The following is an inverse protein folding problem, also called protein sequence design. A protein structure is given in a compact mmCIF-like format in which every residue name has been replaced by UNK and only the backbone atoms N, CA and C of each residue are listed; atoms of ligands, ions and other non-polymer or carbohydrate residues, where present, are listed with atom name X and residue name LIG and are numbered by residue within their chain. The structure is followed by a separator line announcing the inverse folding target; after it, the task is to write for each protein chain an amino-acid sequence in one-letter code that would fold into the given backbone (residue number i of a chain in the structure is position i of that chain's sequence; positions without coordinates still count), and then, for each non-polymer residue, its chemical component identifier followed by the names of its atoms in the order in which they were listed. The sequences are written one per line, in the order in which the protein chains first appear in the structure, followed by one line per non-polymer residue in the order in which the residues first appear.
data_IF_561357761095
#
_entry.id   IF_561357761095
#
_cell.length_a   1.000
_cell.length_b   1.000
_cell.length_c   1.000
_cell.angle_alpha   90.00
_cell.angle_beta   90.00
_cell.angle_gamma   90.00
#
_symmetry.space_group_name_H-M   'P 1'
#
loop_
_entity.id
_entity.type
_entity.pdbx_description
1 polymer ?
#
# COMPACT_ATOMS: atom_id res chain seq x y z
N UNK A 1 -17.80 -15.57 -26.12
CA UNK A 1 -18.90 -14.42 -25.90
C UNK A 1 -18.66 -13.54 -24.46
N UNK A 2 -18.18 -12.37 -24.79
CA UNK A 2 -18.14 -11.48 -23.75
C UNK A 2 -19.25 -11.40 -22.63
N UNK A 3 -18.92 -11.48 -21.88
CA UNK A 3 -19.66 -11.17 -20.61
C UNK A 3 -20.41 -9.93 -19.99
N UNK A 4 -21.50 -9.09 -20.02
CA UNK A 4 -21.70 -8.22 -20.03
C UNK A 4 -21.17 -7.60 -18.39
N UNK A 5 -20.66 -6.57 -18.27
CA UNK A 5 -20.53 -5.85 -16.84
C UNK A 5 -21.67 -4.89 -16.72
N UNK A 6 -22.28 -5.65 -15.42
CA UNK A 6 -22.97 -5.35 -14.34
C UNK A 6 -22.54 -3.73 -13.82
N UNK A 7 -23.05 -2.47 -14.59
CA UNK A 7 -22.98 -1.06 -14.22
C UNK A 7 -22.77 -1.33 -12.12
N UNK A 8 -21.35 -0.91 -11.41
CA UNK A 8 -21.59 -0.61 -10.61
C UNK A 8 -22.48 0.47 -10.05
N UNK A 9 -23.22 -0.28 -8.51
CA UNK A 9 -23.84 0.89 -7.70
C UNK A 9 -22.90 1.90 -6.82
N UNK A 10 -23.50 3.40 -7.62
CA UNK A 10 -22.57 4.34 -6.77
C UNK A 10 -23.44 4.50 -5.97
N UNK A 11 -22.86 4.30 -4.78
CA UNK A 11 -23.74 4.80 -3.27
C UNK A 11 -22.82 5.95 -2.40
N UNK A 12 -23.40 7.06 -3.23
CA UNK A 12 -23.05 8.38 -2.38
C UNK A 12 -24.20 8.77 -2.06
N UNK A 13 -25.41 8.26 -1.44
CA UNK A 13 -26.57 8.96 -0.58
C UNK A 13 -26.14 9.23 0.89
N UNK A 14 -26.40 10.70 0.98
CA UNK A 14 -26.23 11.42 2.54
C UNK A 14 -28.48 11.17 2.22
N UNK A 15 -29.02 10.77 3.70
CA UNK A 15 -29.85 10.52 4.08
C UNK A 15 -30.34 12.10 3.43
N UNK A 16 -31.12 12.23 2.31
CA UNK A 16 -31.74 13.62 2.50
C UNK A 16 -33.11 13.78 3.17
N UNK A 17 -33.88 14.59 3.35
CA UNK A 17 -34.95 14.85 4.22
C UNK A 17 -36.21 14.01 3.49
N UNK A 18 -36.58 13.05 2.48
CA UNK A 18 -37.32 12.70 2.08
C UNK A 18 -38.51 11.80 2.64
N UNK A 19 -39.43 12.36 3.11
CA UNK A 19 -40.35 12.03 3.31
C UNK A 19 -41.15 10.96 2.65
N UNK A 20 -40.92 9.32 2.78
CA UNK A 20 -41.94 8.93 2.33
C UNK A 20 -43.10 8.87 2.13
N UNK A 21 -43.38 8.58 3.29
CA UNK A 21 -45.03 8.85 3.68
C UNK A 21 -45.75 10.01 3.41
N UNK A 22 -45.11 10.92 3.31
CA UNK A 22 -46.05 12.01 2.84
C UNK A 22 -46.07 12.43 1.78
N UNK A 23 -44.89 11.70 0.67
CA UNK A 23 -45.07 11.56 -0.41
C UNK A 23 -45.79 10.52 -1.45
N UNK A 24 -46.28 9.33 -0.85
CA UNK A 24 -47.24 8.26 -1.07
C UNK A 24 -48.60 8.94 -1.01
N UNK A 25 -48.75 9.30 0.52
CA UNK A 25 -49.89 10.25 0.74
C UNK A 25 -50.56 11.16 -0.55
N UNK A 26 -49.32 11.89 -0.72
CA UNK A 26 -49.57 12.64 -1.77
C UNK A 26 -49.99 12.60 -2.99
N UNK A 27 -49.33 11.68 -3.14
CA UNK A 27 -50.10 10.89 -4.96
C UNK A 27 -51.29 9.85 -4.80
N UNK A 28 -51.51 9.53 -3.57
CA UNK A 28 -52.81 8.85 -3.26
C UNK A 28 -52.64 7.76 -3.25
N UNK A 29 -51.43 7.20 -2.89
CA UNK A 29 -51.15 5.91 -2.92
C UNK A 29 -51.37 4.96 -1.56
N UNK A 30 -52.02 4.15 -1.67
CA UNK A 30 -53.00 3.70 -0.25
C UNK A 30 -51.71 1.97 -0.32
N UNK A 31 -51.37 2.13 1.08
CA UNK A 31 -50.17 1.13 1.48
C UNK A 31 -50.73 0.55 2.88
N UNK A 32 -49.86 -0.64 3.38
CA UNK A 32 -49.88 -0.97 4.52
C UNK A 32 -47.97 -1.33 4.90
N UNK A 33 -47.92 -0.69 5.90
CA UNK A 33 -46.54 -0.95 6.81
C UNK A 33 -46.33 -2.29 7.06
N UNK A 34 -44.94 -2.62 7.34
CA UNK A 34 -44.61 -3.86 7.96
C UNK A 34 -43.00 -3.30 7.89
N UNK A 35 -42.52 -4.28 9.24
CA UNK A 35 -41.01 -4.63 9.48
C UNK A 35 -40.44 -5.43 7.90
N UNK A 36 -39.33 -5.32 7.71
CA UNK A 36 -38.81 -6.22 6.60
C UNK A 36 -37.10 -5.76 6.75
N UNK A 37 -36.23 -6.96 6.87
CA UNK A 37 -34.55 -6.86 7.44
C UNK A 37 -34.29 -5.56 7.80
N UNK A 38 -34.42 -4.97 8.93
CA UNK A 38 -33.96 -3.48 9.55
C UNK A 38 -34.16 -2.49 8.33
N UNK A 39 -35.12 -2.33 7.67
CA UNK A 39 -36.44 -1.54 7.17
C UNK A 39 -37.55 -1.50 7.57
N UNK A 40 -38.32 -0.68 5.92
CA UNK A 40 -39.65 -0.38 6.29
C UNK A 40 -39.94 -1.15 4.80
N UNK A 41 -41.25 -1.88 4.92
CA UNK A 41 -41.95 -2.44 3.70
C UNK A 41 -42.78 -1.56 3.57
N UNK A 42 -43.08 -0.95 2.67
CA UNK A 42 -44.42 -0.08 2.16
C UNK A 42 -45.43 -1.32 1.57
N UNK A 43 -46.53 -2.37 1.78
CA UNK A 43 -47.84 -3.18 0.23
C UNK A 43 -48.21 -1.97 0.16
N UNK A 44 -47.99 -2.02 -1.17
CA UNK A 44 -48.96 -1.31 -2.11
C UNK A 44 -50.11 -1.91 -2.50
N UNK A 45 -51.35 -1.15 -2.64
CA UNK A 45 -53.17 -1.89 -2.41
C UNK A 45 -52.93 -1.76 -3.96
N UNK A 46 -52.39 -1.72 -5.05
CA UNK A 46 -52.07 -1.35 -6.48
C UNK A 46 -50.90 -0.97 -6.33
N UNK A 47 -50.33 -1.67 -8.05
CA UNK A 47 -49.35 -1.61 -8.56
C UNK A 47 -48.95 0.09 -9.32
N UNK A 48 -48.47 0.96 -9.27
CA UNK A 48 -48.09 1.92 -10.08
C UNK A 48 -48.22 2.03 -11.73
N UNK A 49 -47.92 0.88 -12.44
CA UNK A 49 -48.03 0.64 -13.77
C UNK A 49 -48.75 0.00 -14.19
N UNK A 50 -49.77 -0.91 -13.33
CA UNK A 50 -50.75 -1.81 -13.75
C UNK A 50 -52.03 -2.02 -12.70
N UNK A 51 -52.98 -1.60 -13.12
CA UNK A 51 -54.08 -1.33 -11.85
C UNK A 51 -54.81 -3.10 -11.57
N UNK A 52 -54.20 -3.72 -12.47
CA UNK A 52 -54.60 -5.14 -12.57
C UNK A 52 -53.87 -6.48 -11.20
N UNK A 53 -52.57 -5.61 -10.98
CA UNK A 53 -51.70 -6.01 -10.32
C UNK A 53 -52.08 -5.51 -8.73
N UNK A 54 -53.34 -6.05 -7.91
CA UNK A 54 -53.47 -5.29 -6.87
C UNK A 54 -52.80 -6.53 -5.59
N UNK A 55 -53.21 -5.91 -4.35
CA UNK A 55 -53.38 -6.66 -2.92
C UNK A 55 -52.30 -6.76 -2.40
N UNK A 56 -51.22 -7.69 -2.84
CA UNK A 56 -49.80 -7.59 -2.29
C UNK A 56 -48.79 -7.72 -3.30
N UNK A 57 -48.76 -7.55 -4.49
CA UNK A 57 -48.43 -7.81 -5.82
C UNK A 57 -47.04 -6.93 -5.69
N UNK A 58 -46.85 -5.74 -4.96
CA UNK A 58 -46.33 -4.46 -5.75
C UNK A 58 -45.76 -3.48 -3.92
N UNK A 59 -44.71 -3.48 -3.80
CA UNK A 59 -43.97 -2.68 -2.94
C UNK A 59 -43.28 -1.75 -2.99
N UNK A 60 -42.72 -1.34 -2.21
CA UNK A 60 -41.99 0.15 -2.32
C UNK A 60 -41.05 -0.64 -0.65
N UNK A 61 -39.64 -0.51 -0.63
CA UNK A 61 -39.12 -0.60 0.54
C UNK A 61 -37.92 0.43 0.85
N UNK A 62 -37.85 1.05 2.26
CA UNK A 62 -36.95 1.67 2.49
C UNK A 62 -36.15 1.10 3.47
N UNK A 63 -34.75 0.93 3.10
CA UNK A 63 -33.65 0.59 3.94
C UNK A 63 -33.30 1.20 5.21
N UNK A 64 -32.45 0.42 6.44
CA UNK A 64 -32.50 1.68 7.32
C UNK A 64 -31.12 3.16 6.89
N UNK A 65 -30.84 2.42 5.76
CA UNK A 65 -29.48 3.49 5.30
C UNK A 65 -30.52 4.52 4.29
N UNK A 66 -31.64 4.69 4.66
CA UNK A 66 -33.01 5.59 3.57
C UNK A 66 -32.65 5.44 2.26
N UNK A 67 -32.22 4.01 1.87
CA UNK A 67 -32.47 4.01 0.21
C UNK A 67 -33.96 3.49 -0.10
N UNK A 68 -34.51 3.38 -0.88
CA UNK A 68 -35.89 3.42 -1.71
C UNK A 68 -35.42 2.48 -2.54
N UNK A 69 -36.29 1.31 -2.79
CA UNK A 69 -36.63 0.62 -3.92
C UNK A 69 -37.63 -0.07 -3.96
N UNK A 70 -38.02 -0.27 -5.27
CA UNK A 70 -39.50 -0.61 -5.40
C UNK A 70 -39.43 -1.95 -6.23
N UNK A 71 -40.29 -2.98 -6.05
CA UNK A 71 -40.57 -4.63 -6.51
C UNK A 71 -42.09 -4.65 -6.69
N UNK A 72 -42.23 -4.94 -7.83
CA UNK A 72 -43.88 -5.90 -8.46
C UNK A 72 -43.27 -7.38 -8.60
N UNK A 73 -44.42 -8.54 -7.72
CA UNK A 73 -43.77 -9.87 -8.06
C UNK A 73 -44.08 -10.21 -9.83
N UNK A 74 -44.80 -9.31 -10.52
CA UNK A 74 -45.29 -9.71 -11.94
C UNK A 74 -44.17 -9.25 -13.26
N UNK A 75 -43.80 -10.13 -13.89
CA UNK A 75 -42.89 -10.19 -14.84
C UNK A 75 -42.73 -8.59 -15.73
N UNK A 76 -44.18 -8.36 -16.40
CA UNK A 76 -44.55 -7.22 -16.76
C UNK A 76 -43.75 -5.70 -16.07
N UNK A 77 -43.55 -5.74 -15.07
CA UNK A 77 -43.38 -4.95 -14.13
C UNK A 77 -41.91 -5.35 -13.57
N UNK A 78 -40.77 -6.17 -13.94
CA UNK A 78 -39.84 -7.01 -12.73
C UNK A 78 -38.67 -5.19 -13.63
N UNK A 79 -38.34 -5.01 -14.51
CA UNK A 79 -37.52 -4.06 -14.75
C UNK A 79 -38.21 -2.92 -13.68
N UNK A 80 -39.08 -2.20 -13.28
CA UNK A 80 -39.26 -1.42 -12.82
C UNK A 80 -38.58 -1.02 -11.62
N UNK A 81 -38.63 0.10 -11.58
CA UNK A 81 -37.61 0.86 -10.21
C UNK A 81 -38.22 1.91 -9.67
N UNK A 82 -37.57 2.28 -8.05
CA UNK A 82 -37.93 3.12 -7.24
C UNK A 82 -38.11 4.58 -8.02
N UNK A 83 -36.65 4.86 -9.02
CA UNK A 83 -37.18 5.84 -9.83
C UNK A 83 -38.39 5.85 -10.93
N UNK A 84 -38.72 4.47 -11.52
CA UNK A 84 -39.53 4.71 -12.22
C UNK A 84 -40.84 5.10 -11.71
N UNK A 85 -41.12 4.70 -10.57
CA UNK A 85 -41.81 5.21 -9.83
C UNK A 85 -42.07 6.61 -9.51
N UNK A 86 -40.89 7.13 -9.24
CA UNK A 86 -41.47 8.28 -8.99
C UNK A 86 -40.81 9.56 -9.91
N UNK A 87 -40.60 8.86 -11.25
CA UNK A 87 -40.77 9.59 -12.38
C UNK A 87 -42.41 9.57 -12.71
N UNK A 88 -42.71 8.44 -12.64
CA UNK A 88 -44.64 8.61 -12.62
C UNK A 88 -45.55 9.90 -11.94
N UNK A 89 -44.86 10.02 -11.26
CA UNK A 89 -45.62 11.05 -10.27
C UNK A 89 -44.63 12.38 -10.51
N UNK A 90 -43.78 12.45 -11.01
CA UNK A 90 -42.69 13.40 -10.90
C UNK A 90 -42.00 13.62 -12.06
N UNK A 91 -42.42 13.87 -13.21
CA UNK A 91 -41.50 13.76 -14.48
C UNK A 91 -40.03 14.46 -13.98
N UNK A 92 -39.97 14.95 -13.23
CA UNK A 92 -39.27 16.68 -13.31
C UNK A 92 -38.27 16.23 -12.61
N UNK A 93 -38.67 14.91 -11.86
CA UNK A 93 -38.02 15.04 -10.25
C UNK A 93 -36.35 14.86 -10.36
N UNK A 94 -35.84 14.46 -10.83
CA UNK A 94 -34.40 14.33 -11.71
C UNK A 94 -33.48 15.21 -12.32
N UNK A 95 -34.04 15.88 -12.58
CA UNK A 95 -33.96 17.09 -14.13
C UNK A 95 -32.72 18.41 -13.54
N UNK A 96 -33.18 18.54 -12.21
CA UNK A 96 -31.80 19.83 -11.69
C UNK A 96 -31.13 18.76 -11.27
N UNK A 97 -30.56 17.54 -10.78
CA UNK A 97 -29.50 16.78 -11.08
C UNK A 97 -28.51 16.12 -11.88
N UNK A 98 -29.54 16.26 -12.93
CA UNK A 98 -29.38 16.05 -14.26
C UNK A 98 -28.56 16.83 -14.90
N UNK A 99 -28.88 17.88 -14.87
CA UNK A 99 -28.69 19.36 -15.57
C UNK A 99 -26.99 19.75 -14.39
N UNK A 100 -27.66 19.85 -13.18
CA UNK A 100 -25.84 19.26 -12.03
C UNK A 100 -24.93 19.06 -12.72
N UNK A 101 -25.49 17.80 -12.78
CA UNK A 101 -24.29 16.70 -13.41
C UNK A 101 -23.76 17.04 -14.45
N UNK A 102 -24.61 17.59 -15.62
CA UNK A 102 -24.08 17.86 -17.26
C UNK A 102 -23.04 19.47 -17.04
N UNK A 103 -23.95 20.00 -15.94
CA UNK A 103 -22.95 21.21 -15.65
C UNK A 103 -21.35 21.08 -14.94
N UNK A 104 -21.70 19.88 -14.36
CA UNK A 104 -20.20 19.35 -13.81
C UNK A 104 -19.27 18.60 -14.59
N UNK A 105 -20.30 17.98 -15.53
CA UNK A 105 -19.01 17.27 -16.65
C UNK A 105 -18.95 18.03 -18.14
N UNK A 106 -20.03 19.33 -18.46
CA UNK A 106 -19.52 20.04 -19.44
C UNK A 106 -19.35 21.28 -18.68
N UNK A 107 -19.12 21.30 -17.34
CA UNK A 107 -18.16 22.77 -17.42
C UNK A 107 -16.54 22.47 -18.01
N UNK A 108 -16.56 23.59 -18.67
CA UNK A 108 -15.64 23.73 -19.50
C UNK A 108 -14.27 23.64 -18.23
N UNK A 109 -12.89 23.02 -18.38
CA UNK A 109 -12.14 22.40 -17.89
C UNK A 109 -11.96 24.15 -17.55
N UNK A 110 -11.86 24.32 -16.11
CA UNK A 110 -10.80 25.54 -15.47
C UNK A 110 -9.29 25.36 -16.33
N UNK A 111 -9.36 26.04 -17.32
CA UNK A 111 -8.04 26.93 -18.40
C UNK A 111 -7.32 25.43 -18.33
N UNK A 112 -7.14 24.98 -19.27
CA UNK A 112 -6.38 23.93 -20.05
C UNK A 112 -4.86 23.94 -18.99
N UNK A 113 -4.26 23.15 -18.36
CA UNK A 113 -2.93 23.78 -17.25
C UNK A 113 -2.68 24.10 -18.68
N UNK A 114 -1.43 25.25 -18.51
CA UNK A 114 -0.72 25.62 -19.58
C UNK A 114 0.34 24.21 -19.94
N UNK A 115 -0.20 23.75 -21.05
CA UNK A 115 1.10 22.82 -21.59
C UNK A 115 2.24 23.65 -21.16
N UNK A 116 2.84 23.29 -20.23
CA UNK A 116 4.85 23.54 -20.11
C UNK A 116 5.02 23.10 -21.41
N UNK A 117 5.23 24.17 -22.17
CA UNK A 117 6.56 23.84 -23.63
C UNK A 117 7.72 23.09 -22.35
N UNK A 118 8.19 22.57 -23.33
CA UNK A 118 9.40 21.98 -23.18
C UNK A 118 10.12 22.77 -23.59
N UNK A 119 11.12 23.21 -22.62
CA UNK A 119 12.35 24.11 -23.46
C UNK A 119 13.69 23.24 -23.86
N UNK A 120 13.55 23.37 -24.87
CA UNK A 120 14.46 22.91 -25.74
C UNK A 120 16.19 23.58 -24.89
N UNK A 121 17.00 22.44 -24.07
CA UNK A 121 18.21 22.74 -23.92
C UNK A 121 18.95 22.72 -25.03
N UNK A 122 19.43 23.85 -25.33
CA UNK A 122 20.65 24.03 -26.32
C UNK A 122 21.65 22.97 -26.23
N UNK A 123 21.60 22.10 -27.84
CA UNK A 123 23.03 20.96 -28.24
C UNK A 123 22.04 19.40 -27.36
N UNK A 124 20.96 19.43 -26.67
CA UNK A 124 20.56 18.61 -26.51
C UNK A 124 19.11 18.05 -27.44
N UNK A 125 19.25 16.70 -27.98
CA UNK A 125 18.08 16.69 -28.84
C UNK A 125 17.10 16.20 -27.85
N UNK A 126 15.54 16.12 -27.80
CA UNK A 126 14.60 15.71 -27.58
C UNK A 126 14.26 14.37 -27.39
N UNK A 127 14.44 13.97 -28.54
CA UNK A 127 14.37 12.56 -28.70
C UNK A 127 15.94 11.84 -28.74
N UNK A 128 16.31 11.12 -28.65
CA UNK A 128 17.43 10.32 -29.24
C UNK A 128 17.46 9.23 -29.54
N UNK A 129 18.52 9.02 -30.51
CA UNK A 129 18.48 7.82 -31.88
C UNK A 129 19.30 6.69 -31.05
N UNK A 130 18.82 5.32 -31.16
CA UNK A 130 19.84 4.70 -30.45
C UNK A 130 21.17 4.80 -30.62
N UNK A 131 21.97 5.58 -31.66
CA UNK A 131 22.71 5.68 -31.73
C UNK A 131 23.48 6.43 -30.35
N UNK A 132 23.27 7.61 -30.46
CA UNK A 132 23.24 8.56 -29.55
C UNK A 132 23.13 7.91 -28.20
N UNK A 133 22.23 6.57 -27.76
CA UNK A 133 22.42 6.07 -26.61
C UNK A 133 23.37 5.20 -26.27
N UNK A 134 23.28 4.80 -27.73
CA UNK A 134 25.11 3.67 -27.49
C UNK A 134 26.50 4.89 -27.03
N UNK A 135 26.25 5.74 -27.53
CA UNK A 135 27.61 6.54 -27.00
C UNK A 135 27.66 7.18 -25.72
N UNK A 136 26.17 7.22 -25.61
CA UNK A 136 26.36 8.13 -23.81
C UNK A 136 27.12 7.15 -22.75
N UNK A 137 27.71 8.00 -21.94
CA UNK A 137 28.44 6.86 -20.61
C UNK A 137 27.23 6.30 -19.90
N UNK A 138 27.56 5.14 -19.52
CA UNK A 138 26.03 4.31 -18.66
C UNK A 138 26.70 5.11 -17.51
N UNK A 139 25.74 5.74 -16.65
CA UNK A 139 25.76 5.78 -15.43
C UNK A 139 26.34 4.20 -14.46
N UNK A 140 26.94 4.79 -13.76
CA UNK A 140 27.10 3.49 -12.52
C UNK A 140 26.50 2.71 -11.97
N UNK A 141 25.64 1.71 -11.95
CA UNK A 141 24.60 1.07 -11.22
C UNK A 141 24.42 0.77 -9.56
N UNK A 142 24.09 1.34 -9.30
CA UNK A 142 24.44 1.31 -7.70
C UNK A 142 23.83 0.61 -6.61
N UNK A 143 24.13 -0.14 -6.06
CA UNK A 143 22.42 -1.61 -5.10
C UNK A 143 22.78 -1.16 -3.89
N UNK A 144 21.93 -1.43 -2.97
CA UNK A 144 21.73 -1.24 -1.31
C UNK A 144 21.05 -2.42 -1.08
N UNK A 145 22.18 -3.18 -0.14
CA UNK A 145 22.36 -4.47 -0.14
C UNK A 145 20.71 -4.30 1.13
N UNK A 146 20.06 -5.36 1.24
CA UNK A 146 18.67 -5.48 2.11
C UNK A 146 19.45 -6.57 3.38
N UNK A 147 20.35 -7.21 3.10
CA UNK A 147 21.07 -8.59 4.07
C UNK A 147 19.54 -9.81 4.02
N UNK A 148 18.79 -9.55 3.00
CA UNK A 148 17.95 -10.76 2.77
C UNK A 148 18.88 -11.45 1.57
N UNK A 149 19.30 -12.62 2.09
CA UNK A 149 20.23 -13.05 1.23
C UNK A 149 19.60 -13.49 -0.44
N UNK A 150 18.43 -14.24 -0.24
CA UNK A 150 18.25 -13.88 -2.03
C UNK A 150 17.65 -13.24 -2.67
N UNK A 151 17.17 -11.78 -1.91
CA UNK A 151 17.07 -10.54 -2.57
C UNK A 151 18.23 -10.22 -3.14
N UNK A 152 18.96 -9.79 -2.02
CA UNK A 152 20.62 -9.56 -2.76
C UNK A 152 21.57 -10.54 -4.29
N UNK A 153 21.28 -11.60 -3.85
CA UNK A 153 21.43 -12.39 -4.79
C UNK A 153 20.89 -12.18 -6.42
N UNK A 154 19.88 -11.97 -5.90
CA UNK A 154 18.69 -12.58 -7.16
C UNK A 154 18.71 -10.73 -7.92
N UNK A 155 18.72 -10.09 -7.12
CA UNK A 155 18.37 -8.38 -7.41
C UNK A 155 19.23 -8.25 -7.33
N UNK A 156 20.59 -8.28 -7.10
CA UNK A 156 22.01 -7.79 -6.56
C UNK A 156 21.84 -6.97 -5.17
N UNK A 157 20.26 -6.51 -4.68
CA UNK A 157 19.76 -5.19 -3.64
C UNK A 157 18.77 -4.14 -4.48
N UNK A 158 18.79 -3.67 -3.86
CA UNK A 158 17.85 -2.55 -4.56
C UNK A 158 18.69 -1.36 -4.63
N UNK A 159 18.36 -1.26 -5.85
CA UNK A 159 18.99 -1.03 -7.50
C UNK A 159 18.58 1.08 -6.83
N UNK A 160 19.70 2.11 -6.59
CA UNK A 160 19.10 3.83 -6.79
C UNK A 160 18.73 4.05 -8.20
N UNK A 161 18.12 4.92 -8.16
CA UNK A 161 17.14 5.54 -8.66
C UNK A 161 15.88 4.81 -9.30
N UNK A 162 15.67 4.19 -8.32
CA UNK A 162 14.01 3.23 -8.23
C UNK A 162 13.26 3.07 -6.88
N UNK A 163 12.55 2.73 -7.03
CA UNK A 163 11.25 2.68 -5.86
C UNK A 163 11.27 1.54 -5.51
N UNK A 164 10.63 0.79 -4.36
CA UNK A 164 9.53 -0.27 -3.72
C UNK A 164 8.91 -0.29 -2.62
N UNK A 165 7.81 -1.05 -2.94
CA UNK A 165 6.59 -0.88 -1.72
C UNK A 165 7.28 -2.58 -1.19
N UNK A 166 6.60 -2.49 0.28
CA UNK A 166 6.60 -3.61 0.86
C UNK A 166 5.19 -2.76 1.98
N UNK A 167 4.47 -4.60 1.84
CA UNK A 167 3.02 -4.97 1.74
C UNK A 167 3.03 -5.73 2.89
N UNK A 168 1.98 -6.69 3.16
CA UNK A 168 1.64 -7.62 4.32
C UNK A 168 0.47 -7.78 5.08
N UNK A 169 0.01 -8.30 5.78
CA UNK A 169 -1.43 -8.15 6.38
C UNK A 169 -0.84 -7.34 7.85
N UNK A 170 -1.59 -6.98 9.02
CA UNK A 170 -1.34 -6.79 10.77
C UNK A 170 -0.10 -7.86 11.14
N UNK A 171 1.00 -7.39 11.56
CA UNK A 171 1.68 -8.16 12.55
C UNK A 171 2.27 -9.49 11.85
N UNK A 172 2.68 -9.42 9.93
CA UNK A 172 3.50 -10.07 9.57
C UNK A 172 4.72 -9.77 9.86
N UNK A 173 5.33 -8.95 9.86
CA UNK A 173 6.70 -8.74 10.49
C UNK A 173 7.13 -7.80 9.55
N UNK A 174 6.88 -6.72 8.92
CA UNK A 174 7.06 -5.57 7.97
C UNK A 174 7.81 -4.77 8.61
N UNK A 175 7.46 -4.22 9.72
CA UNK A 175 8.83 -3.24 10.63
C UNK A 175 9.88 -4.06 10.95
N UNK A 176 10.13 -5.21 11.44
CA UNK A 176 10.91 -6.19 11.80
C UNK A 176 11.52 -6.09 10.61
N UNK A 177 11.30 -6.39 9.56
CA UNK A 177 12.22 -6.86 7.89
C UNK A 177 12.68 -5.25 7.47
N UNK A 178 12.10 -4.05 7.65
CA UNK A 178 12.10 -2.97 7.55
C UNK A 178 13.49 -2.36 8.41
N UNK A 179 13.54 -2.76 9.18
CA UNK A 179 14.66 -2.17 10.41
C UNK A 179 15.75 -3.14 10.34
N UNK A 180 15.71 -3.91 10.03
CA UNK A 180 16.74 -5.35 9.72
C UNK A 180 18.01 -4.65 8.78
N UNK A 181 16.81 -4.53 6.87
CA UNK A 181 17.31 -3.53 6.25
C UNK A 181 18.28 -2.27 6.37
N UNK A 182 17.54 -1.54 7.40
CA UNK A 182 18.60 -0.35 8.12
C UNK A 182 19.44 -0.87 8.29
N UNK A 183 19.47 -1.58 9.08
CA UNK A 183 21.01 -2.37 10.34
C UNK A 183 22.09 -2.70 8.97
N UNK A 184 21.40 -3.31 8.14
CA UNK A 184 22.26 -4.06 6.94
C UNK A 184 22.58 -3.09 6.03
N UNK A 185 22.32 -1.96 5.99
CA UNK A 185 22.59 -1.09 4.96
C UNK A 185 23.40 0.17 5.48
N UNK A 186 23.54 0.36 6.71
CA UNK A 186 24.80 0.63 7.85
C UNK A 186 25.65 -0.31 7.86
N UNK A 187 25.40 -1.13 8.06
CA UNK A 187 27.17 -2.51 7.95
C UNK A 187 27.26 -1.99 6.71
N UNK A 188 26.70 -2.36 5.63
CA UNK A 188 27.86 -1.71 4.36
C UNK A 188 28.42 -0.64 3.79
N UNK A 189 28.23 0.08 4.81
CA UNK A 189 28.76 1.65 4.67
C UNK A 189 27.70 2.52 4.22
N UNK A 190 26.50 2.27 3.76
CA UNK A 190 25.87 2.76 2.80
C UNK A 190 24.77 3.87 3.91
N UNK A 191 24.29 4.89 3.57
CA UNK A 191 23.55 5.46 4.47
C UNK A 191 22.14 5.51 4.32
N UNK A 192 21.09 5.27 5.26
CA UNK A 192 19.78 5.24 5.65
C UNK A 192 18.99 6.92 6.12
N UNK A 193 18.24 7.12 5.92
CA UNK A 193 17.14 7.78 6.09
C UNK A 193 15.49 7.28 6.40
N UNK A 194 15.12 7.47 7.87
CA UNK A 194 13.53 6.53 7.97
C UNK A 194 12.69 7.47 8.40
N UNK A 195 11.69 7.48 7.81
CA UNK A 195 10.29 8.20 8.33
C UNK A 195 9.43 6.85 8.96
N UNK A 196 9.15 7.04 10.41
CA UNK A 196 7.97 6.00 10.79
C UNK A 196 7.30 6.89 11.28
N UNK A 197 6.04 6.91 11.01
CA UNK A 197 4.72 6.93 11.33
C UNK A 197 4.03 6.82 12.10
N UNK A 198 4.14 5.19 12.71
CA UNK A 198 3.60 4.39 13.53
C UNK A 198 4.01 4.56 14.72
N UNK A 199 5.24 4.44 15.01
CA UNK A 199 6.22 4.61 15.69
C UNK A 199 6.85 5.65 16.62
N UNK A 200 7.11 5.75 17.53
CA UNK A 200 7.53 7.02 18.22
C UNK A 200 8.93 6.52 18.11
N UNK A 201 10.30 7.84 17.55
CA UNK A 201 11.49 7.30 17.58
C UNK A 201 12.58 6.31 18.58
N UNK A 202 11.63 6.23 19.77
CA UNK A 202 12.28 5.75 21.12
C UNK A 202 12.02 4.34 21.25
N UNK A 203 10.55 3.76 20.57
CA UNK A 203 10.43 2.81 20.33
C UNK A 203 10.75 1.86 18.89
N UNK A 204 11.29 2.72 17.70
CA UNK A 204 11.56 2.40 16.91
C UNK A 204 13.24 1.79 16.95
N UNK A 205 13.65 2.72 17.26
CA UNK A 205 15.25 2.58 18.21
C UNK A 205 15.31 1.39 18.99
N UNK A 206 14.45 0.87 20.07
CA UNK A 206 14.44 -0.23 20.67
C UNK A 206 14.34 -1.56 20.27
N UNK A 207 13.42 -1.40 18.61
CA UNK A 207 13.80 -2.65 18.04
C UNK A 207 14.71 -3.14 17.42
N UNK A 208 15.49 -1.37 16.42
CA UNK A 208 16.87 -1.44 16.31
C UNK A 208 17.54 -2.14 17.21
N UNK A 209 17.87 -1.57 18.77
CA UNK A 209 18.49 -1.94 19.12
C UNK A 209 18.90 -3.36 19.53
N UNK A 210 17.58 -3.86 19.44
CA UNK A 210 17.20 -5.71 19.77
C UNK A 210 17.48 -6.47 18.72
N UNK A 211 17.91 -5.77 17.23
CA UNK A 211 18.43 -6.51 16.08
C UNK A 211 19.45 -6.46 16.02
N UNK A 212 20.19 -5.30 16.25
CA UNK A 212 21.61 -4.84 15.94
C UNK A 212 22.32 -5.45 17.25
N UNK A 213 22.13 -5.84 18.95
CA UNK A 213 22.21 -6.56 19.83
C UNK A 213 22.22 -8.17 19.51
N UNK A 214 21.58 -9.01 18.24
CA UNK A 214 21.14 -10.19 18.11
C UNK A 214 21.10 -10.94 19.47
N UNK A 215 20.60 -12.25 19.61
CA UNK A 215 20.37 -12.95 20.71
C UNK A 215 21.88 -13.15 21.68
N UNK A 216 22.83 -13.01 21.30
CA UNK A 216 24.03 -12.61 21.83
C UNK A 216 23.71 -12.08 23.12
N UNK A 217 23.41 -10.60 23.05
CA UNK A 217 23.48 -9.24 23.99
C UNK A 217 21.72 -8.85 24.40
N UNK A 218 20.80 -9.49 23.92
CA UNK A 218 19.33 -9.69 24.27
C UNK A 218 19.52 -10.35 25.50
N UNK A 219 19.10 -9.33 26.83
CA UNK A 219 18.63 -9.49 28.26
C UNK A 219 17.57 -9.81 28.40
N UNK A 220 16.64 -10.97 28.98
CA UNK A 220 15.56 -11.39 29.31
C UNK A 220 14.90 -10.22 30.44
N UNK A 221 13.70 -9.89 30.21
CA UNK A 221 13.37 -9.15 31.82
C UNK A 221 12.62 -9.43 32.65
N UNK A 222 11.64 -9.37 33.43
CA UNK A 222 11.18 -10.03 34.26
C UNK A 222 10.02 -10.38 33.82
N UNK A 223 9.52 -9.85 32.73
CA UNK A 223 8.40 -10.83 31.56
C UNK A 223 8.40 -11.50 30.84
N UNK A 224 8.12 -12.47 30.93
CA UNK A 224 8.48 -13.41 29.25
C UNK A 224 8.41 -13.30 28.23
N UNK A 225 9.11 -13.70 27.37
CA UNK A 225 9.13 -13.34 26.17
C UNK A 225 9.48 -11.35 25.57
N UNK A 226 10.11 -10.91 27.07
CA UNK A 226 10.34 -9.42 26.69
C UNK A 226 11.75 -9.63 27.23
N UNK A 227 12.54 -8.79 25.93
CA UNK A 227 14.33 -8.27 25.94
C UNK A 227 14.51 -7.22 26.07
N UNK A 228 15.70 -6.69 26.92
CA UNK A 228 16.42 -5.74 26.42
C UNK A 228 17.72 -5.56 26.31
N UNK A 229 18.24 -4.38 25.75
CA UNK A 229 19.58 -4.24 25.28
C UNK A 229 20.14 -3.35 27.00
N UNK A 230 21.57 -3.86 27.02
CA UNK A 230 22.59 -3.14 28.24
C UNK A 230 22.59 -1.57 27.87
N UNK A 231 22.31 -0.73 28.95
CA UNK A 231 22.76 0.76 28.22
C UNK A 231 23.76 0.50 27.92
N UNK A 232 24.89 0.45 27.80
CA UNK A 232 25.79 0.10 27.57
C UNK A 232 26.26 -0.17 26.02
N UNK A 233 25.48 -1.30 25.89
CA UNK A 233 25.34 -1.72 24.44
C UNK A 233 24.31 -0.36 23.63
N UNK A 234 23.43 -0.22 23.59
CA UNK A 234 23.03 1.01 23.07
C UNK A 234 23.42 2.59 22.85
N UNK A 235 24.31 2.64 23.75
CA UNK A 235 25.67 3.41 22.95
C UNK A 235 26.42 3.08 22.46
N UNK A 236 26.89 2.30 22.51
CA UNK A 236 28.13 1.93 21.29
C UNK A 236 26.62 1.20 20.23
N UNK A 237 25.87 0.74 19.79
CA UNK A 237 25.06 0.69 18.84
C UNK A 237 25.06 2.49 18.53
N UNK A 238 24.21 3.23 18.75
CA UNK A 238 24.11 4.46 19.02
C UNK A 238 24.98 5.09 18.15
N UNK A 239 26.56 5.22 18.67
CA UNK A 239 27.49 5.14 18.27
C UNK A 239 27.61 4.89 16.64
N UNK A 240 27.82 3.64 16.72
CA UNK A 240 28.15 3.09 14.98
C UNK A 240 26.67 3.57 14.23
N UNK A 241 25.40 3.57 14.24
CA UNK A 241 24.15 4.23 13.63
C UNK A 241 24.80 5.70 13.28
N UNK A 242 25.00 6.24 13.80
CA UNK A 242 25.46 7.77 14.33
C UNK A 242 25.91 8.51 12.98
N UNK A 243 26.51 7.65 12.03
CA UNK A 243 27.10 8.47 10.24
C UNK A 243 25.84 8.30 9.53
N UNK A 244 25.15 7.15 9.67
CA UNK A 244 24.86 6.38 8.59
C UNK A 244 23.40 6.23 8.90
N UNK A 245 22.39 6.85 9.70
CA UNK A 245 21.64 6.47 10.00
C UNK A 245 20.80 7.60 10.87
N UNK A 246 19.70 8.43 10.05
CA UNK A 246 18.98 9.12 10.81
C UNK A 246 17.41 8.84 10.32
N UNK A 247 16.05 9.28 11.35
CA UNK A 247 15.37 8.92 12.16
C UNK A 247 14.43 10.20 11.97
N UNK A 248 13.44 10.76 11.13
CA UNK A 248 12.57 11.82 10.84
C UNK A 248 11.86 11.77 12.33
N UNK A 249 12.10 13.25 13.17
CA UNK A 249 11.15 13.61 14.50
C UNK A 249 10.16 13.77 14.18
N UNK A 250 8.89 13.21 14.25
CA UNK A 250 7.77 13.26 13.94
C UNK A 250 7.14 14.62 14.65
N UNK A 251 7.47 15.35 15.44
CA UNK A 251 6.95 16.74 15.87
C UNK A 251 6.97 17.50 14.98
N UNK A 252 7.29 17.90 13.95
CA UNK A 252 7.16 18.49 13.10
C UNK A 252 6.37 18.26 11.86
N UNK A 253 5.29 17.33 12.28
CA UNK A 253 4.06 17.00 11.48
C UNK A 253 4.37 15.62 10.82
N UNK A 254 3.38 15.62 9.92
CA UNK A 254 3.17 14.44 8.36
C UNK A 254 2.54 14.73 7.45
N UNK A 255 2.83 15.96 7.27
CA UNK A 255 2.25 16.93 5.46
C UNK A 255 3.16 16.63 4.77
N UNK A 256 2.83 15.43 3.63
CA UNK A 256 3.86 15.37 3.05
C UNK A 256 4.90 15.67 1.75
N UNK A 257 4.24 16.80 1.71
CA UNK A 257 4.71 17.74 0.75
C UNK A 257 6.06 19.20 1.70
N UNK A 258 5.71 19.27 2.84
CA UNK A 258 6.42 19.80 3.71
C UNK A 258 7.51 18.59 4.13
N UNK A 259 7.51 17.65 4.33
CA UNK A 259 8.34 16.44 4.58
C UNK A 259 9.20 16.34 3.66
N UNK A 260 8.46 16.11 1.86
CA UNK A 260 9.51 16.11 0.49
C UNK A 260 10.14 17.48 1.03
N UNK A 261 10.25 18.49 1.06
CA UNK A 261 11.13 19.90 0.92
C UNK A 261 12.03 19.64 1.89
N UNK A 262 11.84 19.00 3.22
CA UNK A 262 12.80 19.00 4.22
C UNK A 262 14.00 17.36 3.91
N UNK A 263 13.45 16.72 3.30
CA UNK A 263 14.05 15.35 3.01
C UNK A 263 15.07 15.95 1.62
N UNK A 264 14.66 16.41 0.29
CA UNK A 264 15.25 17.33 -0.54
C UNK A 264 16.18 18.11 -0.46
N UNK A 265 16.13 19.00 1.02
CA UNK A 265 17.05 20.16 1.57
C UNK A 265 18.22 19.43 2.01
N UNK A 266 17.50 18.23 2.55
CA UNK A 266 19.11 17.16 3.37
C UNK A 266 19.48 16.26 2.33
N UNK A 267 18.89 15.60 1.06
CA UNK A 267 20.00 15.27 -0.08
C UNK A 267 20.43 15.69 -0.32
N UNK A 268 20.66 17.20 -0.88
CA UNK A 268 21.59 18.19 -1.28
C UNK A 268 23.04 18.47 -0.20
N UNK A 269 22.95 17.82 0.64
CA UNK A 269 23.55 18.28 2.07
C UNK A 269 24.24 16.75 2.18
N UNK A 270 23.57 15.45 2.39
CA UNK A 270 24.13 14.87 3.03
C UNK A 270 23.09 13.75 2.83
N UNK A 271 23.11 13.17 0.87
CA UNK A 271 22.49 12.17 0.11
C UNK A 271 22.74 10.55 1.28
N UNK A 272 21.28 10.07 0.94
CA UNK A 272 21.32 8.74 1.42
C UNK A 272 21.19 8.12 0.42
N UNK A 273 21.38 6.66 0.69
CA UNK A 273 21.65 5.92 -0.64
C UNK A 273 20.26 4.62 -0.26
N UNK A 274 19.92 5.12 0.61
CA UNK A 274 18.19 4.44 0.91
C UNK A 274 17.18 5.25 1.52
N UNK A 275 15.82 5.71 1.94
CA UNK A 275 14.99 6.36 2.16
C UNK A 275 13.98 4.73 2.63
N UNK A 276 13.26 5.56 3.47
CA UNK A 276 12.31 4.45 4.18
C UNK A 276 11.34 5.08 4.66
N UNK A 277 10.38 4.69 4.00
CA UNK A 277 8.75 5.97 4.59
C UNK A 277 7.23 4.70 5.17
N UNK A 278 7.47 4.60 6.29
CA UNK A 278 7.00 4.09 7.36
C UNK A 278 5.69 4.44 8.08
N UNK A 279 4.44 4.72 7.40
CA UNK A 279 3.90 4.30 6.36
C UNK A 279 2.88 5.03 5.25
N UNK A 280 2.23 5.06 3.94
CA UNK A 280 2.11 5.55 3.08
C UNK A 280 0.44 6.44 3.96
N UNK A 281 -0.28 5.61 5.10
CA UNK A 281 -1.46 5.96 5.58
C UNK A 281 -0.95 7.11 6.64
N UNK A 282 -0.06 7.04 7.31
CA UNK A 282 0.72 7.97 7.84
C UNK A 282 1.13 9.56 7.81
N UNK A 283 1.27 9.42 6.01
CA UNK A 283 1.08 11.08 5.69
C UNK A 283 -0.10 11.48 5.38
N UNK A 284 0.10 12.86 5.76
CA UNK A 284 -1.05 13.33 5.34
C UNK A 284 -0.92 14.55 3.75
N UNK A 285 -1.70 13.28 3.07
CA UNK A 285 -0.91 13.21 1.33
C UNK A 285 -2.74 14.35 0.43
N UNK A 286 -3.46 15.47 1.38
CA UNK A 286 -4.17 15.69 0.57
C UNK A 286 -4.03 16.71 -0.18
N UNK A 287 -2.98 17.24 0.38
CA UNK A 287 -2.39 18.43 -0.68
C UNK A 287 -2.41 18.10 -1.84
N UNK A 288 -1.77 17.14 -2.70
CA UNK A 288 -2.21 16.06 -4.00
C UNK A 288 -3.01 16.17 -4.35
N UNK A 289 -4.10 15.90 -4.27
CA UNK A 289 -5.40 15.62 -4.57
C UNK A 289 -6.60 15.54 -3.52
N UNK A 290 -7.60 16.03 -3.85
CA UNK A 290 -9.26 15.29 -3.12
C UNK A 290 -9.27 14.71 -2.95
N UNK A 291 -9.11 13.52 -4.37
CA UNK A 291 -9.29 12.33 -4.48
C UNK A 291 -8.08 11.26 -3.56
N UNK A 292 -8.84 10.42 -2.97
CA UNK A 292 -7.79 9.95 -2.00
C UNK A 292 -6.90 8.93 -2.65
N UNK A 293 -7.35 7.90 -3.93
CA UNK A 293 -6.46 7.32 -5.03
C UNK A 293 -6.25 7.96 -5.72
N UNK A 294 -5.99 8.97 -6.34
CA UNK A 294 -5.38 10.22 -7.01
C UNK A 294 -4.16 10.47 -6.23
N UNK A 295 -4.30 10.99 -5.11
CA UNK A 295 -3.32 11.31 -4.13
C UNK A 295 -2.21 10.39 -3.97
N UNK A 296 -2.32 9.21 -3.50
CA UNK A 296 -1.37 8.33 -3.78
C UNK A 296 -0.91 7.80 -4.79
N UNK A 297 -1.83 7.60 -5.80
CA UNK A 297 -0.95 8.03 -7.35
C UNK A 297 0.42 8.66 -7.38
N UNK A 298 -0.36 10.26 -7.12
CA UNK A 298 0.60 11.03 -7.32
C UNK A 298 1.82 11.28 -5.81
N UNK A 299 1.61 10.71 -5.04
CA UNK A 299 3.08 10.23 -3.73
C UNK A 299 3.76 9.23 -4.76
N UNK A 300 3.42 8.16 -4.91
CA UNK A 300 4.23 7.25 -5.68
C UNK A 300 4.54 7.65 -6.88
N UNK A 301 4.16 8.61 -7.84
CA UNK A 301 5.27 9.01 -8.67
C UNK A 301 6.43 9.92 -7.77
N UNK A 302 5.61 11.13 -7.27
CA UNK A 302 6.76 11.48 -6.41
C UNK A 302 7.83 11.65 -6.11
N UNK A 303 7.56 9.59 -5.43
CA UNK A 303 8.74 9.43 -4.85
C UNK A 303 10.00 8.83 -5.76
N UNK A 304 8.88 7.92 -7.03
CA UNK A 304 9.86 7.63 -7.93
C UNK A 304 10.67 9.32 -9.00
N UNK A 305 10.07 10.04 -8.74
CA UNK A 305 10.47 11.18 -9.51
C UNK A 305 11.88 11.50 -8.04
N UNK A 306 11.81 11.49 -7.44
CA UNK A 306 12.97 12.00 -6.39
C UNK A 306 13.82 10.96 -6.18
N UNK A 307 13.81 9.22 -6.14
CA UNK A 307 14.75 8.22 -6.34
C UNK A 307 15.79 8.42 -7.66
N UNK A 308 15.07 8.52 -8.73
CA UNK A 308 15.56 9.61 -10.19
C UNK A 308 16.26 10.34 -10.05
N UNK A 309 15.78 11.47 -9.54
CA UNK A 309 17.14 12.80 -9.55
C UNK A 309 17.77 12.90 -8.49
N UNK A 310 17.88 11.56 -7.27
CA UNK A 310 18.87 11.86 -6.53
C UNK A 310 19.59 10.60 -6.73
N UNK A 311 19.40 9.56 -7.33
CA UNK A 311 20.18 8.50 -7.39
C UNK A 311 19.82 7.88 -5.89
N UNK A 312 18.75 7.40 -5.33
CA UNK A 312 18.49 6.98 -4.64
C UNK A 312 18.01 5.69 -4.49
N UNK A 313 17.53 5.11 -3.22
CA UNK A 313 16.34 3.96 -3.05
C UNK A 313 15.74 4.52 -2.35
N UNK A 314 14.20 4.43 -2.86
CA UNK A 314 13.21 4.50 -1.85
C UNK A 314 12.22 3.52 -2.09
N UNK A 315 12.05 3.22 -0.38
CA UNK A 315 11.15 1.87 -0.11
C UNK A 315 9.99 2.50 0.66
N UNK A 316 8.34 2.19 0.53
CA UNK A 316 7.67 2.85 1.15
C UNK A 316 6.55 1.68 1.82
N UNK A 317 6.27 1.91 2.90
CA UNK A 317 4.79 0.75 3.54
C UNK A 317 3.93 1.25 2.61
N UNK A 318 3.19 0.14 2.62
CA UNK A 318 1.70 0.11 1.97
C UNK A 318 1.16 -1.19 2.64
N UNK A 319 -0.33 -0.37 3.46
CA UNK A 319 -1.45 -1.71 4.23
C UNK A 319 -1.80 -2.17 2.57
N UNK A 320 -2.39 -3.34 2.72
CA UNK A 320 -3.16 -3.76 2.07
C UNK A 320 -4.81 -3.62 1.74
N UNK A 321 -5.64 -3.47 0.83
CA UNK A 321 -6.55 -3.26 0.98
C UNK A 321 -7.50 -4.00 1.56
N UNK A 322 -6.83 -5.61 1.64
CA UNK A 322 -7.88 -7.17 2.13
C UNK A 322 -7.44 -6.79 3.57
N UNK A 323 -7.93 -7.28 4.47
CA UNK A 323 -7.46 -7.97 5.77
C UNK A 323 -7.02 -8.92 5.95
N UNK A 324 -7.46 -9.69 5.27
CA UNK A 324 -7.46 -11.01 5.57
C UNK A 324 -7.27 -12.06 4.14
N UNK A 325 -6.59 -13.10 4.10
CA UNK A 325 -6.34 -13.91 2.79
C UNK A 325 -4.56 -13.91 2.74
N UNK A 326 -4.54 -14.69 1.30
CA UNK A 326 -3.26 -14.53 0.87
C UNK A 326 -3.05 -13.25 -0.25
N UNK A 327 -1.74 -12.26 0.36
CA UNK A 327 -1.77 -11.11 -0.38
C UNK A 327 -1.63 -10.79 -1.97
N UNK A 328 -1.51 -10.96 -2.95
CA UNK A 328 -1.03 -10.10 -4.00
C UNK A 328 -0.63 -8.72 -4.25
N UNK A 329 -0.02 -8.77 -5.60
CA UNK A 329 0.61 -7.44 -5.91
C UNK A 329 -0.98 -6.72 -6.05
N UNK A 330 -2.34 -6.94 -6.49
CA UNK A 330 -2.97 -5.80 -6.60
C UNK A 330 -4.03 -6.03 -5.25
N UNK A 331 -3.55 -6.43 -3.91
CA UNK A 331 -3.76 -6.42 -3.00
C UNK A 331 -3.67 -5.06 -2.33
N UNK A 332 -2.35 -4.83 -2.38
CA UNK A 332 -2.08 -3.79 -1.80
C UNK A 332 -2.52 -2.25 -2.31
N UNK A 333 -3.00 -1.61 -0.76
CA UNK A 333 -3.45 -0.12 -1.15
C UNK A 333 -3.46 0.65 -2.07
N UNK A 334 -4.83 0.90 -2.39
CA UNK A 334 -4.82 2.10 -3.27
C UNK A 334 -5.43 1.46 -4.59
N UNK A 335 -5.05 2.10 -5.72
CA UNK A 335 -5.04 1.50 -7.08
C UNK A 335 -4.29 0.52 -7.48
N UNK A 336 -4.46 0.19 -8.64
CA UNK A 336 -3.21 -1.17 -9.21
C UNK A 336 -2.22 -0.08 -9.59
N UNK A 337 -2.90 1.19 -9.70
CA UNK A 337 -1.72 2.06 -9.97
C UNK A 337 -0.55 2.08 -8.70
N UNK A 338 -0.18 1.77 -7.89
CA UNK A 338 0.81 1.82 -6.69
C UNK A 338 1.44 0.62 -7.60
N UNK A 339 1.11 -0.66 -7.80
CA UNK A 339 1.50 -1.56 -7.91
C UNK A 339 2.42 -1.31 -9.04
N UNK A 340 1.60 -0.32 -10.34
CA UNK A 340 2.29 -0.14 -11.56
C UNK A 340 3.48 0.55 -11.51
N UNK A 341 3.19 2.01 -10.58
CA UNK A 341 4.05 3.11 -10.67
C UNK A 341 5.44 2.83 -9.77
N UNK A 342 5.48 1.31 -9.23
CA UNK A 342 6.93 1.15 -8.40
C UNK A 342 7.58 0.40 -8.97
N UNK A 343 8.95 0.14 -9.01
CA UNK A 343 9.86 -0.93 -9.51
C UNK A 343 9.55 -1.93 -8.96
N UNK A 344 9.42 -2.15 -7.84
CA UNK A 344 9.84 -3.45 -6.93
C UNK A 344 8.65 -3.34 -5.85
N UNK A 345 7.91 -4.92 -5.76
CA UNK A 345 7.00 -5.01 -4.67
C UNK A 345 7.17 -5.91 -4.19
N UNK A 346 7.54 -6.08 -2.35
CA UNK A 346 7.58 -6.96 -1.61
C UNK A 346 6.42 -7.22 -1.34
N UNK A 347 5.94 -9.07 -0.37
CA UNK A 347 5.06 -8.83 0.13
C UNK A 347 5.33 -10.01 1.32
N UNK A 348 5.20 -9.50 2.97
CA UNK A 348 5.60 -10.40 3.68
C UNK A 348 4.51 -10.53 4.48
N UNK A 349 4.53 -12.17 4.43
CA UNK A 349 3.46 -13.14 4.70
C UNK A 349 3.61 -13.67 6.30
N UNK A 350 2.92 -14.45 7.12
CA UNK A 350 3.29 -14.77 8.34
C UNK A 350 2.80 -16.22 7.86
N UNK A 351 3.96 -17.39 8.18
CA UNK A 351 3.08 -18.68 8.03
C UNK A 351 2.71 -19.19 9.44
N UNK A 352 1.06 -19.02 8.75
CA UNK A 352 0.46 -19.70 9.73
C UNK A 352 -0.58 -20.51 9.01
N UNK A 353 -1.43 -21.47 9.60
CA UNK A 353 -2.70 -22.54 9.08
C UNK A 353 -3.23 -21.83 7.56
N UNK A 354 -3.54 -20.39 7.55
CA UNK A 354 -4.57 -20.06 6.47
C UNK A 354 -3.49 -19.56 5.26
N UNK A 355 -1.98 -19.38 5.68
CA UNK A 355 -1.56 -19.14 4.70
C UNK A 355 -0.61 -20.60 4.22
N UNK A 356 -0.67 -21.59 5.15
CA UNK A 356 -0.40 -22.65 4.62
C UNK A 356 -1.59 -23.35 3.37
N UNK A 357 -2.66 -23.30 3.28
CA UNK A 357 -3.79 -23.62 3.19
C UNK A 357 -4.01 -22.98 1.76
N UNK A 358 -3.88 -21.47 1.99
CA UNK A 358 -4.37 -20.72 0.26
C UNK A 358 -3.23 -20.37 -0.38
N UNK A 359 -1.84 -21.39 0.21
CA UNK A 359 -0.76 -21.55 -1.13
C UNK A 359 -0.86 -22.31 -1.51
N UNK A 360 -1.33 -23.87 -1.09
CA UNK A 360 -1.48 -25.08 -1.49
C UNK A 360 -2.57 -25.12 -2.44
N UNK A 361 -3.82 -24.08 -2.03
CA UNK A 361 -4.65 -23.87 -2.77
C UNK A 361 -4.09 -23.22 -4.31
N UNK A 362 -3.35 -22.06 -4.43
CA UNK A 362 -3.12 -21.30 -5.01
C UNK A 362 -2.06 -21.68 -6.09
N UNK A 363 -0.87 -22.40 -5.69
CA UNK A 363 0.20 -22.98 -5.69
C UNK A 363 0.62 -24.00 -6.32
N UNK A 364 -0.24 -24.99 -5.53
CA UNK A 364 -0.33 -26.59 -5.65
C UNK A 364 0.88 -26.90 -4.92
N UNK A 365 1.66 -26.22 -3.75
CA UNK A 365 2.54 -25.94 -2.96
C UNK A 365 2.01 -27.64 -1.72
N UNK A 366 3.28 -28.35 -1.55
CA UNK A 366 2.92 -29.74 -0.58
C UNK A 366 3.06 -29.15 0.38
N UNK A 367 2.61 -30.21 1.48
CA UNK A 367 2.10 -30.00 3.02
C UNK A 367 3.73 -30.20 3.85
N UNK A 368 4.53 -30.61 3.09
CA UNK A 368 6.08 -30.41 3.91
C UNK A 368 6.93 -29.82 3.09
N UNK A 369 6.05 -28.73 1.70
CA UNK A 369 7.15 -27.79 1.59
C UNK A 369 8.03 -26.84 2.54
N UNK A 370 8.98 -26.66 2.62
CA UNK A 370 10.42 -26.25 3.06
C UNK A 370 10.10 -24.73 3.37
N UNK A 371 8.64 -24.04 2.90
CA UNK A 371 8.78 -22.85 3.38
C UNK A 371 7.84 -22.89 4.25
N UNK A 372 6.92 -24.02 4.95
CA UNK A 372 6.52 -23.98 5.42
C UNK A 372 7.07 -24.45 7.15
N UNK A 373 8.37 -24.51 7.20
CA UNK A 373 9.01 -24.90 8.49
C UNK A 373 9.76 -23.19 8.62
N UNK A 374 9.16 -22.05 8.17
CA UNK A 374 9.66 -21.12 8.30
C UNK A 374 8.49 -20.04 9.35
N UNK A 375 8.99 -18.96 9.99
CA UNK A 375 8.16 -18.13 10.42
C UNK A 375 7.58 -17.39 9.65
N UNK A 376 8.09 -16.49 8.32
CA UNK A 376 7.55 -15.41 7.85
C UNK A 376 8.00 -16.04 6.20
N UNK A 377 7.53 -15.70 5.64
CA UNK A 377 8.31 -15.39 4.28
C UNK A 377 7.68 -14.39 3.05
N UNK A 378 9.14 -13.54 2.67
CA UNK A 378 8.78 -12.57 1.87
C UNK A 378 8.64 -12.80 0.33
N UNK A 379 8.13 -11.82 -0.09
CA UNK A 379 7.71 -12.32 -1.31
C UNK A 379 8.32 -11.51 -2.61
N UNK A 380 9.08 -11.74 -3.42
CA UNK A 380 9.24 -10.73 -4.64
C UNK A 380 7.77 -10.87 -5.54
N UNK A 381 6.91 -9.76 -5.31
CA UNK A 381 5.95 -9.92 -6.07
C UNK A 381 5.98 -9.11 -7.25
N UNK A 382 7.13 -8.32 -7.81
CA UNK A 382 7.71 -7.13 -8.70
C UNK A 382 8.85 -7.63 -8.10
N UNK A 383 9.59 -7.45 -9.55
CA UNK A 383 11.11 -7.18 -9.86
C UNK A 383 11.25 -6.22 -11.49
N UNK A 384 11.42 -5.18 -11.66
CA UNK A 384 11.30 -4.53 -13.15
C UNK A 384 12.57 -4.85 -13.40
N UNK A 385 13.67 -5.09 -12.96
CA UNK A 385 15.13 -5.30 -13.78
C UNK A 385 15.40 -6.59 -14.19
N UNK A 386 14.72 -7.05 -12.96
CA UNK A 386 15.34 -8.95 -13.95
C UNK A 386 14.03 -9.62 -13.82
N UNK A 387 12.92 -9.10 -13.85
CA UNK A 387 11.50 -9.56 -13.91
C UNK A 387 11.02 -10.86 -12.77
N UNK A 388 11.59 -11.26 -11.91
CA UNK A 388 10.93 -11.83 -11.58
C UNK A 388 9.51 -11.55 -10.55
N UNK A 389 8.83 -12.85 -10.39
CA UNK A 389 7.63 -12.61 -9.80
C UNK A 389 7.49 -13.92 -9.15
N UNK A 390 6.45 -14.08 -7.86
CA UNK A 390 5.84 -15.03 -7.29
C UNK A 390 6.84 -15.72 -6.88
N UNK A 391 7.78 -15.22 -6.37
CA UNK A 391 9.52 -15.64 -5.81
C UNK A 391 9.71 -15.65 -4.02
N UNK A 392 9.28 -16.62 -3.17
CA UNK A 392 9.35 -16.74 -2.17
C UNK A 392 10.59 -16.85 -0.97
N UNK A 393 10.59 -16.20 -0.45
CA UNK A 393 11.98 -16.36 0.70
C UNK A 393 11.69 -16.44 1.75
N UNK A 394 11.88 -17.73 2.53
CA UNK A 394 11.38 -18.17 3.54
C UNK A 394 12.47 -17.38 4.78
N UNK A 395 12.01 -16.62 5.93
CA UNK A 395 12.78 -15.82 6.79
C UNK A 395 12.20 -16.89 8.20
N UNK A 396 13.42 -17.10 9.25
CA UNK A 396 13.07 -17.31 10.36
C UNK A 396 13.29 -16.30 11.54
N UNK A 397 11.88 -16.27 12.31
CA UNK A 397 11.92 -15.24 13.92
C UNK A 397 13.20 -16.01 14.81
N UNK A 398 13.79 -14.85 15.67
CA UNK A 398 14.17 -15.13 16.54
C UNK A 398 13.41 -14.29 17.49
N UNK A 399 12.98 -14.99 18.78
CA UNK A 399 12.26 -14.50 19.48
C UNK A 399 13.08 -13.15 20.64
N UNK A 400 14.20 -13.30 20.81
CA UNK A 400 14.95 -12.82 21.75
C UNK A 400 15.51 -11.54 20.65
N UNK A 401 15.83 -11.24 19.54
CA UNK A 401 16.49 -10.29 19.42
C UNK A 401 15.54 -9.43 18.15
N UNK A 402 14.65 -10.09 18.03
CA UNK A 402 13.54 -9.50 16.92
C UNK A 402 13.54 -10.12 15.44
N UNK A 403 14.76 -10.71 15.55
CA UNK A 403 15.38 -10.44 13.61
C UNK A 403 14.56 -11.55 13.06
N UNK A 404 14.56 -11.60 11.58
CA UNK A 404 14.03 -12.57 10.72
C UNK A 404 14.95 -12.84 10.23
N UNK A 405 15.81 -13.66 10.65
CA UNK A 405 17.13 -14.78 9.84
C UNK A 405 16.76 -15.25 8.31
N UNK A 406 17.85 -15.65 7.69
CA UNK A 406 17.86 -16.18 6.31
C UNK A 406 18.00 -18.00 6.61
N UNK A 407 18.25 -18.01 8.17
CA UNK A 407 17.93 -19.42 8.32
C UNK A 407 18.34 -19.79 10.16
N UNK A 408 17.70 -20.57 10.35
CA UNK A 408 18.30 -20.71 11.42
C UNK A 408 19.53 -20.60 12.44
N UNK A 409 20.32 -21.29 11.39
CA UNK A 409 21.58 -21.53 11.94
C UNK A 409 21.91 -19.57 12.23
N UNK A 410 21.81 -18.89 11.33
CA UNK A 410 22.20 -17.71 10.88
C UNK A 410 22.93 -16.90 12.16
N UNK A 411 24.19 -16.58 12.13
CA UNK A 411 24.78 -15.48 13.32
C UNK A 411 25.29 -14.47 12.85
N UNK A 412 24.21 -13.49 12.71
CA UNK A 412 24.82 -12.10 12.47
C UNK A 412 25.26 -11.36 13.60
N UNK A 413 26.59 -10.77 13.35
CA UNK A 413 26.91 -9.68 14.38
C UNK A 413 27.35 -8.27 13.48
N UNK A 414 26.76 -7.61 14.12
CA UNK A 414 27.05 -6.01 13.47
C UNK A 414 28.29 -5.17 13.59
N UNK A 415 28.95 -4.43 13.24
CA UNK A 415 29.98 -3.83 13.30
C UNK A 415 30.60 -3.13 14.91
N UNK A 416 29.29 -2.73 15.47
CA UNK A 416 29.23 -2.46 16.65
C UNK A 416 29.40 -2.94 18.05
N UNK A 417 29.93 -4.79 17.75
CA UNK A 417 30.17 -5.21 18.71
C UNK A 417 31.62 -5.15 19.11
N UNK A 418 32.23 -5.56 19.82
CA UNK A 418 34.16 -5.39 20.07
C UNK A 418 34.55 -7.11 19.37
N UNK A 419 34.32 -7.76 18.44
CA UNK A 419 34.10 -8.98 17.00
C UNK A 419 34.69 -8.54 16.34
N UNK A 420 34.40 -7.05 15.57
CA UNK A 420 34.06 -6.28 14.69
C UNK A 420 35.31 -6.36 14.12
N UNK A 421 36.90 -6.58 14.86
CA UNK A 421 38.29 -6.80 14.39
C UNK A 421 38.37 -8.26 13.51
N UNK A 422 37.42 -8.92 13.66
CA UNK A 422 37.79 -10.76 13.25
C UNK A 422 37.28 -11.29 12.05
N UNK A 423 36.17 -10.04 11.54
CA UNK A 423 35.35 -10.62 10.24
C UNK A 423 35.65 -9.41 9.31
N UNK A 424 36.43 -9.08 8.08
CA UNK A 424 36.53 -8.23 7.04
C UNK A 424 36.14 -9.27 6.47
N UNK A 425 34.88 -9.53 5.89
CA UNK A 425 34.05 -10.79 4.85
C UNK A 425 34.42 -9.41 3.31
N UNK A 426 35.97 -9.65 2.96
CA UNK A 426 35.85 -10.02 1.48
C UNK A 426 35.81 -11.14 1.31
N UNK A 427 35.16 -11.82 1.22
CA UNK A 427 35.28 -13.49 0.06
C UNK A 427 34.41 -12.29 -1.09
N UNK A 428 35.38 -11.99 -1.91
CA UNK A 428 35.37 -11.38 -3.12
C UNK A 428 34.99 -12.77 -3.65
N UNK A 429 34.28 -13.21 -3.96
CA UNK A 429 33.69 -14.41 -5.01
C UNK A 429 33.90 -13.93 -6.93
N UNK A 430 35.30 -13.97 -6.80
CA UNK A 430 35.79 -14.02 -8.51
C UNK A 430 35.03 -15.17 -9.05
N UNK A 431 33.72 -14.35 -9.92
CA UNK A 431 33.04 -14.86 -10.91
C UNK A 431 34.40 -14.97 -12.30
N UNK A 432 34.62 -16.01 -12.49
CA UNK A 432 35.27 -16.50 -13.56
C UNK A 432 33.92 -16.14 -15.16
N UNK A 433 34.19 -15.17 -15.75
CA UNK A 433 33.83 -14.98 -16.79
C UNK A 433 34.31 -15.93 -17.74
N UNK A 434 33.47 -17.14 -18.50
CA UNK A 434 33.86 -17.32 -19.69
C UNK A 434 32.28 -17.39 -20.73
#
# INVERSE_FOLDING_TARGET
FPSEEKPQKYNNYQPSQFDLDEWLNKYGLRYRKTSYSGGTKYILDVCPFDSNHNGKDACIFRASSGAIGFHCFHNSCADKTWRDVRLLYEPDAYEKKQQEYERKIYAKPKSQPERKKIEEKEGKPVFLTAKDILTMPKPAERFVKTGINDIDKRMRGLKTGYTSVISGLRASGKSSVISEICLDCVEAGNKVDVYSGELSPQNFMRWMNLQAAGKAYAEPTQFEGYYNVSRQNQEKIAEWLSNNFSLYNNEYGNDFLAIKDQLERKFERNKPDLVILDNLMAFDIKSLSDNKYEAQTAFTWTLHEMAQKYDIHIMFVAHPRKAMGFLRLDDISGTADIGNAVDNAFIVHRVNNDFKRLSMQMFGWKADDDLYTASNVIEIAKDRDGGLQDYFIPLYYETESKRLKNSFTENKIYGWGDNADGFTGTDQMQIPFE
#
